data_IF_696453983059
#
_entry.id   IF_696453983059
#
_cell.length_a   1.000
_cell.length_b   1.000
_cell.length_c   1.000
_cell.angle_alpha   90.00
_cell.angle_beta   90.00
_cell.angle_gamma   90.00
#
_symmetry.space_group_name_H-M   'P 1'
#
loop_
_entity.id
_entity.type
_entity.pdbx_description
1 polymer ?
#
# COMPACT_ATOMS: atom_id res chain seq x y z
N UNK A 1 43.35 -18.49 -13.98
CA UNK A 1 42.78 -18.93 -15.29
C UNK A 1 41.63 -20.34 -14.32
N UNK A 2 40.60 -19.51 -13.69
CA UNK A 2 39.52 -20.48 -13.36
C UNK A 2 38.66 -21.18 -15.28
N UNK A 3 39.21 -22.38 -15.69
CA UNK A 3 38.08 -23.09 -16.57
C UNK A 3 36.66 -23.88 -15.88
N UNK A 4 35.91 -22.75 -16.77
CA UNK A 4 34.46 -22.86 -16.69
C UNK A 4 33.96 -23.97 -18.00
N UNK A 5 33.53 -24.92 -17.19
CA UNK A 5 32.96 -26.02 -18.29
C UNK A 5 31.78 -27.02 -17.04
N UNK A 6 30.58 -27.28 -17.42
CA UNK A 6 29.75 -27.08 -18.04
C UNK A 6 28.62 -27.22 -17.20
N UNK A 7 27.83 -26.43 -17.56
CA UNK A 7 25.91 -25.93 -17.22
C UNK A 7 25.04 -27.44 -18.04
N UNK A 8 24.49 -28.07 -16.71
CA UNK A 8 23.95 -29.10 -17.24
C UNK A 8 22.75 -29.04 -18.62
N UNK A 9 23.04 -29.50 -19.81
CA UNK A 9 22.23 -29.19 -20.68
C UNK A 9 21.00 -30.35 -20.42
N UNK A 10 20.15 -29.94 -19.91
CA UNK A 10 18.72 -30.91 -19.57
C UNK A 10 17.59 -30.05 -19.50
N UNK A 11 17.10 -29.30 -19.95
CA UNK A 11 15.81 -28.57 -20.31
C UNK A 11 15.66 -27.74 -21.78
N UNK A 12 15.52 -28.67 -22.33
CA UNK A 12 15.18 -28.08 -23.87
C UNK A 12 14.22 -29.16 -24.40
N UNK A 13 12.89 -29.42 -23.43
CA UNK A 13 11.55 -29.82 -24.04
C UNK A 13 10.36 -28.48 -23.95
N UNK A 14 10.81 -28.23 -25.09
CA UNK A 14 8.92 -27.28 -25.18
C UNK A 14 7.70 -27.65 -24.68
N UNK A 15 7.68 -26.99 -23.40
CA UNK A 15 6.37 -27.05 -22.80
C UNK A 15 5.28 -26.97 -24.21
N UNK A 16 4.80 -27.75 -24.68
CA UNK A 16 3.75 -27.20 -25.97
C UNK A 16 2.43 -26.69 -25.07
N UNK A 17 1.97 -25.35 -25.48
CA UNK A 17 1.12 -24.78 -24.90
C UNK A 17 -0.18 -25.12 -24.82
N UNK A 18 -1.07 -25.12 -23.53
CA UNK A 18 -2.31 -25.49 -23.66
C UNK A 18 -3.27 -24.35 -24.34
N UNK A 19 -4.51 -24.63 -24.97
CA UNK A 19 -5.36 -23.79 -25.58
C UNK A 19 -6.29 -22.89 -24.47
N UNK A 20 -6.55 -21.81 -24.42
CA UNK A 20 -6.95 -20.83 -23.37
C UNK A 20 -8.35 -21.17 -22.82
N UNK A 21 -9.45 -21.46 -24.27
CA UNK A 21 -10.37 -22.07 -24.16
C UNK A 21 -10.95 -22.92 -23.81
N UNK A 22 -10.10 -24.46 -24.55
CA UNK A 22 -10.25 -25.72 -24.33
C UNK A 22 -9.60 -26.42 -23.19
N UNK A 23 -8.41 -25.69 -22.81
CA UNK A 23 -7.27 -26.35 -21.68
C UNK A 23 -6.54 -27.32 -22.43
N UNK A 24 -6.89 -27.85 -23.54
CA UNK A 24 -6.09 -29.15 -24.41
C UNK A 24 -4.90 -28.31 -24.43
N UNK A 25 -4.09 -29.35 -24.74
CA UNK A 25 -2.65 -29.55 -25.84
C UNK A 25 -2.93 -29.92 -27.08
N UNK A 26 -2.05 -30.29 -28.12
CA UNK A 26 -1.69 -28.28 -28.31
C UNK A 26 -2.64 -27.18 -28.42
N UNK A 27 -2.54 -25.70 -28.48
CA UNK A 27 -3.37 -24.77 -28.53
C UNK A 27 -4.28 -24.75 -30.08
N UNK A 28 -5.55 -24.40 -29.84
CA UNK A 28 -6.49 -25.04 -30.84
C UNK A 28 -6.08 -24.41 -31.90
N UNK A 29 -6.30 -24.56 -33.21
CA UNK A 29 -6.19 -23.65 -34.62
C UNK A 29 -7.78 -22.70 -34.45
N UNK A 30 -7.58 -21.32 -34.99
CA UNK A 30 -8.11 -20.81 -35.08
C UNK A 30 -9.32 -20.88 -36.58
N UNK A 31 -10.59 -21.25 -36.75
CA UNK A 31 -11.16 -21.49 -37.26
C UNK A 31 -12.68 -20.59 -37.71
N UNK A 32 -13.34 -20.73 -36.22
CA UNK A 32 -15.08 -19.87 -36.34
C UNK A 32 -14.77 -20.06 -34.58
N UNK A 33 -15.63 -18.94 -34.48
CA UNK A 33 -15.79 -18.42 -33.08
C UNK A 33 -17.18 -19.17 -32.45
N UNK A 34 -17.41 -20.45 -31.84
CA UNK A 34 -18.59 -20.98 -31.18
C UNK A 34 -18.98 -20.41 -30.03
N UNK A 35 -19.86 -20.28 -29.52
CA UNK A 35 -20.68 -20.09 -27.90
C UNK A 35 -21.02 -21.33 -27.59
N UNK A 36 -20.85 -21.81 -26.54
CA UNK A 36 -21.43 -22.64 -25.89
C UNK A 36 -22.69 -22.40 -25.35
N UNK A 37 -23.94 -23.05 -25.38
CA UNK A 37 -24.86 -22.50 -24.88
C UNK A 37 -25.10 -23.26 -22.79
N UNK A 38 -24.28 -24.43 -22.86
CA UNK A 38 -24.59 -24.58 -21.69
C UNK A 38 -23.19 -24.18 -20.72
N UNK A 39 -21.83 -23.43 -21.03
CA UNK A 39 -21.26 -23.21 -20.50
C UNK A 39 -21.42 -21.59 -20.67
N UNK A 40 -21.78 -20.86 -21.37
CA UNK A 40 -21.80 -19.51 -21.97
C UNK A 40 -20.35 -19.11 -22.37
N UNK A 41 -19.25 -19.32 -22.58
CA UNK A 41 -18.26 -19.30 -23.04
C UNK A 41 -17.68 -19.49 -24.33
N UNK A 42 -16.81 -18.53 -25.19
CA UNK A 42 -16.64 -18.78 -26.41
C UNK A 42 -15.33 -19.97 -26.82
N UNK A 43 -15.50 -20.49 -27.83
CA UNK A 43 -14.40 -21.47 -28.16
C UNK A 43 -13.69 -20.98 -29.73
N UNK A 44 -12.65 -21.29 -29.94
CA UNK A 44 -12.24 -20.82 -31.62
C UNK A 44 -12.03 -21.29 -32.88
N UNK A 45 -12.57 -22.51 -32.50
CA UNK A 45 -12.80 -23.34 -33.54
C UNK A 45 -14.23 -24.95 -33.16
N UNK A 46 -14.12 -25.22 -33.52
CA UNK A 46 -15.29 -26.61 -34.05
C UNK A 46 -14.32 -27.87 -33.30
N UNK A 47 -13.57 -27.71 -33.79
CA UNK A 47 -12.45 -28.61 -32.37
C UNK A 47 -12.44 -28.22 -31.26
N UNK A 48 -11.90 -27.14 -31.30
CA UNK A 48 -12.00 -26.49 -29.83
C UNK A 48 -13.44 -26.59 -28.85
N UNK A 49 -14.45 -26.41 -29.99
CA UNK A 49 -15.79 -26.48 -29.14
C UNK A 49 -16.25 -28.14 -28.67
N UNK A 50 -15.56 -29.15 -29.06
CA UNK A 50 -15.51 -30.64 -29.18
C UNK A 50 -15.09 -30.79 -28.03
N UNK A 51 -13.72 -30.37 -28.13
CA UNK A 51 -12.47 -30.68 -27.10
C UNK A 51 -13.16 -30.65 -25.61
N UNK A 52 -13.53 -29.28 -25.83
CA UNK A 52 -14.20 -28.73 -24.18
C UNK A 52 -15.25 -29.50 -23.51
N UNK A 53 -16.05 -30.09 -23.79
CA UNK A 53 -16.96 -31.10 -23.98
C UNK A 53 -16.47 -32.57 -23.85
N UNK A 54 -15.31 -32.47 -24.16
CA UNK A 54 -14.84 -33.76 -23.84
C UNK A 54 -14.47 -34.32 -22.80
N UNK A 55 -13.87 -35.41 -21.92
CA UNK A 55 -13.55 -35.67 -21.30
C UNK A 55 -11.85 -36.25 -20.98
N UNK A 56 -11.18 -35.28 -20.52
CA UNK A 56 -9.43 -35.14 -20.42
C UNK A 56 -8.95 -36.43 -19.83
N UNK A 57 -8.52 -37.17 -20.47
CA UNK A 57 -7.78 -38.68 -19.94
C UNK A 57 -7.42 -37.99 -18.08
N UNK A 58 -7.86 -38.82 -17.15
CA UNK A 58 -7.64 -38.76 -15.79
C UNK A 58 -8.21 -37.78 -15.17
N UNK A 59 -9.05 -37.33 -15.65
CA UNK A 59 -10.15 -35.94 -15.32
C UNK A 59 -11.99 -36.52 -15.29
N UNK A 60 -12.49 -35.95 -14.05
CA UNK A 60 -13.80 -36.43 -14.09
C UNK A 60 -14.70 -35.43 -14.78
N UNK A 61 -14.68 -34.80 -14.79
CA UNK A 61 -15.70 -33.46 -15.30
C UNK A 61 -15.01 -32.76 -17.04
N UNK A 62 -15.60 -32.41 -17.40
CA UNK A 62 -15.48 -31.67 -18.98
C UNK A 62 -14.92 -30.19 -18.44
N UNK A 63 -14.33 -29.60 -19.31
CA UNK A 63 -13.87 -28.23 -19.39
C UNK A 63 -15.43 -27.12 -19.23
N UNK A 64 -16.48 -27.56 -19.83
CA UNK A 64 -17.88 -27.24 -19.58
C UNK A 64 -18.38 -26.89 -18.65
N UNK A 65 -17.86 -28.11 -17.62
CA UNK A 65 -18.64 -28.19 -16.38
C UNK A 65 -17.80 -27.41 -15.10
N UNK A 66 -16.99 -27.38 -15.79
CA UNK A 66 -15.65 -27.02 -14.50
C UNK A 66 -15.75 -25.26 -15.09
N UNK A 67 -15.67 -24.66 -15.62
CA UNK A 67 -15.81 -23.37 -15.94
C UNK A 67 -16.30 -23.03 -16.99
N UNK A 68 -17.78 -21.83 -16.03
CA UNK A 68 -18.81 -21.77 -16.74
C UNK A 68 -18.62 -19.45 -16.46
N UNK A 69 -19.47 -18.90 -17.24
CA UNK A 69 -19.37 -17.59 -17.21
C UNK A 69 -20.96 -16.86 -16.26
N UNK A 70 -20.79 -16.62 -15.54
CA UNK A 70 -21.48 -15.87 -14.63
C UNK A 70 -23.17 -14.94 -15.10
N UNK A 71 -24.38 -15.27 -15.48
CA UNK A 71 -25.58 -14.99 -16.23
C UNK A 71 -25.44 -13.45 -15.41
N UNK A 72 -25.00 -12.93 -14.56
CA UNK A 72 -25.22 -11.93 -14.15
C UNK A 72 -23.90 -10.76 -14.37
N UNK A 73 -22.72 -11.64 -13.65
CA UNK A 73 -21.45 -10.18 -13.78
C UNK A 73 -20.93 -10.95 -15.13
N UNK A 74 -21.07 -12.11 -15.57
CA UNK A 74 -20.38 -12.77 -16.80
C UNK A 74 -18.55 -12.61 -16.25
N UNK A 75 -18.34 -13.25 -15.21
CA UNK A 75 -17.00 -13.36 -14.70
C UNK A 75 -16.93 -14.90 -14.89
N UNK A 76 -16.04 -15.19 -15.14
CA UNK A 76 -15.54 -17.19 -15.54
C UNK A 76 -15.24 -17.39 -13.67
N UNK A 77 -16.43 -18.62 -13.94
CA UNK A 77 -16.78 -18.94 -12.10
C UNK A 77 -16.05 -20.57 -12.57
N UNK A 78 -14.95 -20.82 -11.52
CA UNK A 78 -14.52 -22.42 -11.80
C UNK A 78 -15.92 -23.50 -11.17
N UNK A 79 -16.13 -24.31 -11.50
CA UNK A 79 -17.28 -25.54 -10.42
C UNK A 79 -16.61 -25.93 -9.03
N UNK A 80 -17.36 -25.48 -8.10
CA UNK A 80 -17.11 -25.78 -6.55
C UNK A 80 -16.83 -24.26 -5.74
N UNK A 81 -16.53 -23.41 -6.64
CA UNK A 81 -15.92 -22.48 -5.98
C UNK A 81 -17.39 -21.28 -5.96
N UNK A 82 -17.34 -21.19 -4.69
CA UNK A 82 -18.47 -19.92 -4.24
C UNK A 82 -18.52 -18.30 -4.91
N UNK A 83 -19.25 -18.01 -6.15
CA UNK A 83 -19.30 -17.09 -6.29
C UNK A 83 -20.55 -15.74 -5.62
N UNK A 84 -20.09 -14.92 -5.31
CA UNK A 84 -20.96 -13.60 -4.86
C UNK A 84 -20.40 -12.39 -6.22
N UNK A 85 -21.63 -11.90 -7.17
CA UNK A 85 -21.35 -10.93 -7.97
C UNK A 85 -20.88 -10.00 -6.75
N UNK A 86 -20.38 -9.10 -7.41
CA UNK A 86 -19.91 -7.08 -6.24
C UNK A 86 -18.72 -7.65 -5.23
N UNK A 87 -18.49 -8.83 -5.26
CA UNK A 87 -17.24 -8.83 -4.38
C UNK A 87 -16.14 -9.91 -4.39
N UNK A 88 -15.09 -9.19 -3.69
CA UNK A 88 -13.49 -9.76 -3.80
C UNK A 88 -12.79 -10.56 -2.49
N UNK A 89 -11.70 -11.36 -2.91
CA UNK A 89 -11.43 -11.27 -1.77
C UNK A 89 -10.27 -11.09 -1.36
N UNK A 90 -10.34 -10.38 -0.18
CA UNK A 90 -9.47 -9.28 0.02
C UNK A 90 -7.97 -9.77 1.36
N UNK A 91 -6.82 -9.77 0.81
CA UNK A 91 -5.57 -10.36 1.50
C UNK A 91 -5.69 -10.02 2.44
N UNK A 92 -5.57 -8.96 2.97
CA UNK A 92 -5.04 -7.89 4.44
C UNK A 92 -6.69 -8.76 5.33
N UNK A 93 -7.61 -8.32 5.36
CA UNK A 93 -8.46 -9.16 5.68
C UNK A 93 -8.31 -11.05 6.48
N UNK A 94 -7.97 -11.55 5.08
CA UNK A 94 -7.95 -13.22 4.30
C UNK A 94 -9.34 -13.90 4.78
N UNK A 95 -10.61 -12.59 3.78
CA UNK A 95 -11.64 -13.11 3.71
C UNK A 95 -12.43 -12.33 2.53
N UNK A 96 -13.30 -13.14 1.75
CA UNK A 96 -14.36 -12.00 0.38
C UNK A 96 -15.19 -11.09 1.70
N UNK A 97 -15.11 -10.00 0.76
CA UNK A 97 -15.17 -8.51 0.92
C UNK A 97 -16.34 -7.98 -0.11
N UNK A 98 -17.33 -7.48 0.25
CA UNK A 98 -18.21 -6.74 -1.31
C UNK A 98 -16.92 -5.75 -1.88
N UNK A 99 -17.53 -5.13 -2.77
CA UNK A 99 -16.01 -4.16 -3.80
C UNK A 99 -16.43 -2.95 -2.92
N UNK A 100 -17.28 -2.65 -2.25
CA UNK A 100 -17.16 -1.17 -1.52
C UNK A 100 -16.38 -1.29 0.47
N UNK A 101 -16.18 -2.38 0.13
CA UNK A 101 -15.11 -2.32 1.09
C UNK A 101 -13.58 -2.05 2.23
N UNK A 102 -13.99 -1.31 2.76
CA UNK A 102 -13.03 -0.80 3.53
C UNK A 102 -11.79 -0.98 4.20
N UNK A 103 -10.51 -1.75 4.17
CA UNK A 103 -9.69 -2.46 5.06
C UNK A 103 -8.96 -1.96 5.49
N UNK A 104 -8.96 -2.32 7.21
CA UNK A 104 -8.09 -1.98 7.90
C UNK A 104 -6.74 -3.07 8.58
N UNK A 105 -5.71 -2.74 9.20
CA UNK A 105 -4.96 -3.55 9.79
C UNK A 105 -5.22 -4.28 11.07
N UNK A 106 -4.95 -5.14 11.24
CA UNK A 106 -5.20 -6.28 12.02
C UNK A 106 -4.16 -5.88 13.30
N UNK A 107 -4.71 -6.73 14.55
CA UNK A 107 -3.62 -6.84 15.45
C UNK A 107 -3.22 -7.87 16.23
N UNK A 108 -1.70 -7.52 16.86
CA UNK A 108 -0.87 -8.66 17.41
C UNK A 108 -1.34 -9.11 18.41
N UNK A 109 -1.47 -10.31 18.94
CA UNK A 109 -1.63 -10.98 20.03
C UNK A 109 -0.55 -11.89 20.90
N UNK A 110 0.60 -12.08 20.73
CA UNK A 110 1.78 -12.70 21.29
C UNK A 110 2.13 -12.02 22.70
N UNK A 111 1.79 -12.96 23.52
CA UNK A 111 2.88 -12.45 24.95
C UNK A 111 4.53 -13.14 25.39
N UNK A 112 4.84 -11.93 26.06
CA UNK A 112 6.41 -12.55 26.12
C UNK A 112 6.51 -13.56 27.54
N UNK A 113 8.34 -14.56 27.60
CA UNK A 113 8.23 -14.83 28.46
C UNK A 113 9.76 -14.32 29.04
N UNK A 114 9.68 -14.22 30.36
CA UNK A 114 10.47 -13.43 30.95
C UNK A 114 11.30 -14.06 32.18
N UNK A 115 11.30 -15.85 32.24
CA UNK A 115 12.20 -16.47 33.17
C UNK A 115 13.24 -16.29 33.05
N UNK A 116 14.02 -16.36 34.63
CA UNK A 116 15.33 -15.80 34.71
C UNK A 116 16.00 -14.71 34.29
N UNK A 117 14.94 -13.57 34.21
CA UNK A 117 15.56 -12.35 33.93
C UNK A 117 15.91 -11.66 34.92
N UNK A 118 16.60 -10.48 34.82
CA UNK A 118 17.03 -9.28 35.79
C UNK A 118 17.64 -7.97 35.22
N UNK A 119 16.86 -6.71 34.99
CA UNK A 119 16.82 -5.76 34.68
C UNK A 119 17.69 -4.68 35.71
N UNK A 120 18.58 -4.52 35.15
CA UNK A 120 19.40 -3.10 36.08
C UNK A 120 19.10 -1.80 35.12
N UNK A 121 18.48 -0.78 36.04
CA UNK A 121 18.15 0.69 35.15
C UNK A 121 19.32 1.72 36.05
N UNK A 122 19.98 1.67 35.30
CA UNK A 122 21.05 2.80 35.87
C UNK A 122 21.25 4.60 35.49
N UNK A 123 21.70 5.42 35.83
CA UNK A 123 21.78 6.67 34.94
C UNK A 123 23.31 7.23 35.94
N UNK A 124 24.28 8.16 35.03
CA UNK A 124 25.77 8.31 35.84
C UNK A 124 25.35 10.17 35.55
N UNK A 125 26.23 10.79 36.38
CA UNK A 125 26.65 11.95 36.61
C UNK A 125 28.05 12.26 36.19
N UNK A 126 28.10 12.89 35.31
CA UNK A 126 29.17 13.48 34.93
C UNK A 126 29.91 14.55 35.28
N UNK A 127 31.37 14.65 35.76
CA UNK A 127 31.80 16.06 35.77
C UNK A 127 33.11 16.64 34.82
N UNK A 128 33.01 17.95 33.99
CA UNK A 128 33.65 18.23 32.85
C UNK A 128 35.02 19.39 33.79
N UNK A 129 35.42 18.81 34.58
CA UNK A 129 36.06 20.00 35.13
C UNK A 129 37.78 19.65 34.66
N UNK A 130 38.07 18.85 33.78
CA UNK A 130 39.32 18.67 32.67
C UNK A 130 39.23 18.48 31.58
N UNK A 131 40.24 19.62 31.21
CA UNK A 131 40.25 19.95 29.50
C UNK A 131 41.12 18.99 29.29
N UNK A 132 40.33 18.45 27.73
CA UNK A 132 41.28 17.87 26.65
C UNK A 132 41.81 18.54 25.82
N UNK A 133 41.06 19.77 25.44
CA UNK A 133 41.55 21.00 24.85
C UNK A 133 41.46 22.46 24.82
N UNK A 134 41.53 23.17 23.99
CA UNK A 134 41.11 24.41 24.69
C UNK A 134 40.34 24.38 24.15
N UNK A 135 38.86 23.70 23.33
CA UNK A 135 37.92 23.55 23.06
C UNK A 135 36.72 22.48 23.74
N UNK A 136 37.36 21.56 24.33
CA UNK A 136 37.00 20.52 24.63
C UNK A 136 37.03 19.98 26.03
N UNK A 137 36.03 19.74 26.93
CA UNK A 137 36.33 19.74 28.04
C UNK A 137 35.98 17.46 28.21
N UNK A 138 36.57 16.75 29.12
CA UNK A 138 36.28 15.75 28.93
C UNK A 138 35.46 15.79 30.12
N UNK A 139 34.24 14.28 29.94
CA UNK A 139 33.81 13.61 30.96
C UNK A 139 34.13 12.15 31.87
N UNK A 140 34.10 13.04 33.30
CA UNK A 140 34.36 11.82 34.31
C UNK A 140 33.15 11.53 35.25
N UNK A 141 32.90 10.64 35.11
CA UNK A 141 31.52 9.98 35.74
C UNK A 141 32.30 10.19 37.55
N UNK A 142 31.29 10.60 38.27
CA UNK A 142 31.53 10.45 39.52
C UNK A 142 30.41 10.32 40.64
N UNK A 143 29.16 9.79 39.76
CA UNK A 143 28.40 9.60 40.74
C UNK A 143 27.42 8.11 39.90
N UNK A 144 26.76 7.24 40.46
CA UNK A 144 26.18 6.15 39.61
C UNK A 144 24.92 5.93 40.42
N UNK A 145 23.71 5.73 40.00
CA UNK A 145 22.53 5.04 40.74
C UNK A 145 22.06 4.47 39.69
N UNK A 146 21.79 2.90 40.89
CA UNK A 146 21.12 2.13 39.41
C UNK A 146 19.85 0.93 40.56
N UNK A 147 19.11 1.09 40.00
CA UNK A 147 17.85 0.00 40.27
C UNK A 147 17.57 -0.90 39.36
N UNK A 148 17.46 -2.41 40.28
CA UNK A 148 16.81 -3.65 39.83
C UNK A 148 16.17 -4.28 40.05
N UNK A 149 15.48 -4.98 38.96
CA UNK A 149 14.29 -5.54 38.52
C UNK A 149 14.56 -7.08 38.36
N UNK A 150 13.64 -8.27 38.94
CA UNK A 150 13.59 -9.53 38.33
C UNK A 150 11.88 -9.71 38.41
N UNK A 151 11.82 -11.20 37.69
CA UNK A 151 10.77 -11.50 36.56
C UNK A 151 9.73 -11.31 38.46
N UNK A 152 9.77 -11.27 39.46
CA UNK A 152 9.16 -11.03 40.68
C UNK A 152 8.66 -9.92 40.65
N UNK A 153 9.56 -9.02 41.06
CA UNK A 153 9.58 -7.37 41.25
C UNK A 153 9.37 -6.39 40.32
N UNK A 154 9.10 -6.84 39.04
CA UNK A 154 9.28 -5.81 38.03
C UNK A 154 8.34 -5.32 38.23
N UNK A 155 6.88 -5.26 38.77
CA UNK A 155 5.42 -4.53 38.65
C UNK A 155 5.64 -3.98 40.06
N UNK A 156 6.56 -4.30 40.96
CA UNK A 156 6.13 -3.64 42.45
C UNK A 156 6.74 -2.27 42.44
N UNK A 157 6.00 -1.58 43.40
CA UNK A 157 6.48 -0.13 43.42
C UNK A 157 7.70 -0.09 43.88
N UNK A 158 8.63 1.27 43.28
CA UNK A 158 9.93 2.14 43.50
C UNK A 158 10.24 2.30 45.14
N UNK A 159 9.85 2.06 46.35
CA UNK A 159 9.52 2.75 47.69
C UNK A 159 9.65 1.40 48.42
N UNK A 160 9.59 0.21 47.47
CA UNK A 160 9.95 -1.23 47.72
C UNK A 160 11.20 -1.85 47.62
N UNK A 161 12.16 -1.49 48.65
CA UNK A 161 13.46 -1.72 48.14
C UNK A 161 14.08 -2.62 48.43
N UNK A 162 13.59 -3.80 48.72
CA UNK A 162 14.01 -5.05 48.78
C UNK A 162 13.24 -6.18 47.97
N UNK A 163 14.19 -7.40 47.34
CA UNK A 163 13.29 -8.53 46.74
C UNK A 163 13.77 -9.61 47.40
N UNK A 164 13.12 -10.70 47.90
CA UNK A 164 13.87 -11.98 47.93
C UNK A 164 14.32 -12.34 47.25
N UNK A 165 14.20 -12.54 45.67
CA UNK A 165 15.05 -13.28 45.11
C UNK A 165 15.80 -12.13 44.28
N UNK A 166 16.07 -10.75 43.72
CA UNK A 166 16.94 -10.14 43.33
C UNK A 166 17.59 -9.43 44.63
N UNK A 167 17.28 -9.40 45.88
CA UNK A 167 17.92 -8.78 47.12
C UNK A 167 17.53 -7.02 47.25
N UNK A 168 18.72 -5.86 47.31
CA UNK A 168 18.41 -4.85 47.62
C UNK A 168 18.13 -4.24 45.96
N UNK A 169 17.40 -3.12 45.68
CA UNK A 169 16.80 -2.75 44.29
C UNK A 169 17.87 -1.60 44.40
N UNK A 170 17.79 -0.83 45.26
CA UNK A 170 18.41 0.78 44.77
C UNK A 170 19.72 0.49 45.21
N UNK A 171 20.83 0.96 44.50
CA UNK A 171 22.61 1.16 45.20
C UNK A 171 23.03 2.54 44.47
N UNK A 172 23.64 3.16 45.13
CA UNK A 172 24.24 4.70 45.32
C UNK A 172 25.73 4.45 44.95
N UNK A 173 26.06 4.90 43.97
CA UNK A 173 27.94 4.40 43.69
C UNK A 173 28.53 5.64 43.99
N UNK A 174 29.10 6.68 44.49
CA UNK A 174 29.89 7.60 45.03
C UNK A 174 31.13 7.00 44.03
N UNK A 175 31.34 8.17 44.17
CA UNK A 175 34.12 8.23 43.73
C UNK A 175 33.99 8.34 42.33
N UNK A 176 35.30 8.77 42.40
CA UNK A 176 35.82 8.01 40.73
C UNK A 176 36.22 6.53 40.19
N UNK A 177 35.48 6.32 40.88
CA UNK A 177 35.58 4.64 40.18
C UNK A 177 34.21 3.76 40.48
N UNK A 178 33.28 4.49 40.21
CA UNK A 178 32.00 4.30 40.04
C UNK A 178 31.62 3.12 38.80
N UNK A 179 32.38 3.38 37.98
CA UNK A 179 32.40 2.14 36.35
C UNK A 179 33.08 1.12 37.04
N UNK A 180 33.97 0.81 37.64
CA UNK A 180 34.24 -0.34 38.01
C UNK A 180 33.86 -1.25 39.14
N UNK A 181 33.28 -0.35 40.51
CA UNK A 181 31.93 -0.79 40.97
C UNK A 181 30.71 -1.60 40.82
N UNK A 182 30.20 -0.80 39.11
CA UNK A 182 28.91 -1.02 38.88
C UNK A 182 29.33 -2.01 37.82
N UNK A 183 30.31 -2.33 37.19
CA UNK A 183 30.93 -3.86 36.90
C UNK A 183 31.34 -4.91 37.54
N UNK A 184 32.34 -4.72 37.97
CA UNK A 184 31.84 -5.92 39.58
C UNK A 184 30.32 -6.02 39.75
N UNK A 185 29.90 -5.64 40.36
CA UNK A 185 28.57 -5.74 40.61
C UNK A 185 27.70 -6.57 39.36
N UNK A 186 27.36 -6.40 38.09
CA UNK A 186 26.82 -6.93 37.28
C UNK A 186 27.37 -8.14 36.71
N UNK A 187 28.95 -8.59 36.74
CA UNK A 187 29.41 -9.81 36.75
C UNK A 187 28.86 -10.68 38.13
N UNK A 188 29.24 -10.61 38.75
CA UNK A 188 28.97 -11.46 40.35
C UNK A 188 27.19 -11.52 40.26
N UNK A 189 26.79 -10.30 40.32
CA UNK A 189 25.00 -11.00 39.94
C UNK A 189 24.64 -12.15 38.57
N UNK A 190 25.37 -12.27 37.45
CA UNK A 190 25.45 -12.67 36.54
C UNK A 190 25.50 -14.21 37.00
N UNK A 191 26.40 -14.58 37.47
CA UNK A 191 26.30 -15.95 38.40
C UNK A 191 25.14 -16.53 39.04
N UNK A 192 24.05 -15.41 39.25
CA UNK A 192 22.55 -15.59 39.60
C UNK A 192 21.69 -15.76 38.58
N UNK A 193 21.48 -15.31 38.26
CA UNK A 193 20.82 -15.07 37.01
C UNK A 193 20.92 -15.36 35.30
N UNK A 194 20.58 -15.83 34.59
CA UNK A 194 20.87 -16.34 33.17
C UNK A 194 21.00 -15.37 32.03
N UNK A 195 19.55 -14.20 32.28
CA UNK A 195 19.49 -13.01 31.49
C UNK A 195 19.83 -11.75 32.14
N UNK A 196 21.05 -11.55 32.33
CA UNK A 196 20.96 -9.90 32.91
C UNK A 196 20.85 -9.18 31.72
N UNK A 197 20.13 -7.94 31.80
CA UNK A 197 20.11 -6.91 31.14
C UNK A 197 20.17 -5.34 31.68
N UNK A 198 21.32 -4.90 31.53
CA UNK A 198 21.35 -3.28 32.33
C UNK A 198 20.50 -2.50 30.96
N UNK A 199 19.94 -1.61 31.34
CA UNK A 199 19.58 -0.36 30.59
C UNK A 199 20.31 1.52 31.16
N UNK A 200 20.56 2.34 30.68
CA UNK A 200 20.52 3.64 31.19
C UNK A 200 19.58 4.33 30.17
N UNK A 201 18.33 5.80 30.94
CA UNK A 201 18.18 7.06 30.12
C UNK A 201 18.79 6.56 28.73
N UNK A 202 19.74 6.92 28.82
CA UNK A 202 20.84 7.42 27.10
C UNK A 202 21.61 6.25 27.17
N UNK A 203 21.69 4.56 27.57
CA UNK A 203 22.60 4.11 27.65
C UNK A 203 23.63 3.96 25.88
N UNK A 204 22.92 3.73 25.09
CA UNK A 204 23.23 3.80 23.77
C UNK A 204 24.56 4.51 23.18
N UNK A 205 24.05 6.24 23.64
CA UNK A 205 24.92 6.93 22.97
C UNK A 205 25.55 7.70 24.42
N UNK A 206 25.49 7.44 25.42
CA UNK A 206 26.45 8.43 26.27
C UNK A 206 26.87 7.16 27.88
N UNK A 207 25.49 6.74 28.22
CA UNK A 207 26.24 5.96 29.62
C UNK A 207 26.75 4.67 29.44
N UNK A 208 26.42 4.00 28.19
CA UNK A 208 27.10 2.56 28.10
C UNK A 208 29.08 2.92 27.50
N UNK A 209 29.24 3.80 26.93
CA UNK A 209 30.40 4.18 26.52
C UNK A 209 31.44 4.15 27.29
N UNK A 210 31.43 4.55 28.58
CA UNK A 210 32.13 4.57 29.76
C UNK A 210 32.29 3.11 30.57
N UNK A 211 31.12 2.23 30.57
CA UNK A 211 31.06 0.69 30.74
C UNK A 211 31.76 0.30 29.68
N UNK A 212 31.99 0.67 27.97
CA UNK A 212 31.87 -0.80 27.48
C UNK A 212 33.92 -0.15 27.18
N UNK A 213 33.88 1.21 27.70
CA UNK A 213 35.31 1.64 27.83
C UNK A 213 36.40 0.40 28.72
N UNK A 214 35.77 0.88 29.98
CA UNK A 214 35.91 -0.05 31.10
C UNK A 214 36.53 -1.72 30.67
N UNK A 215 35.23 -1.97 30.24
CA UNK A 215 35.44 -3.55 29.92
C UNK A 215 36.38 -4.00 28.61
N UNK A 216 36.57 -2.78 27.80
CA UNK A 216 37.65 -3.27 26.72
C UNK A 216 39.35 -2.80 27.39
N UNK A 217 39.48 -2.24 28.15
CA UNK A 217 40.43 -1.56 28.74
C UNK A 217 40.85 -2.16 29.85
N UNK A 218 39.75 -2.96 30.81
CA UNK A 218 40.22 -3.04 32.16
C UNK A 218 39.90 -4.76 32.12
N UNK A 219 39.23 -5.61 31.35
CA UNK A 219 38.66 -6.74 31.61
C UNK A 219 39.44 -7.34 30.02
N UNK A 220 39.05 -8.98 30.36
CA UNK A 220 39.15 -9.93 29.33
C UNK A 220 38.41 -10.01 28.70
N UNK A 221 37.01 -9.53 28.82
CA UNK A 221 35.75 -10.07 28.28
C UNK A 221 35.64 -9.31 26.66
N UNK A 222 35.19 -10.17 26.20
CA UNK A 222 34.76 -9.67 24.27
C UNK A 222 33.49 -9.61 24.13
N UNK A 223 32.57 -8.41 23.66
CA UNK A 223 31.46 -8.65 23.06
C UNK A 223 31.46 -8.88 22.25
N UNK A 224 30.17 -9.94 22.19
CA UNK A 224 30.12 -10.89 20.81
C UNK A 224 28.80 -9.82 19.95
N UNK A 225 28.62 -9.04 20.39
CA UNK A 225 27.77 -7.67 19.53
C UNK A 225 27.80 -6.65 19.92
N UNK A 226 28.11 -5.97 19.48
CA UNK A 226 28.16 -4.14 19.84
C UNK A 226 27.41 -3.95 18.34
N UNK A 227 26.17 -3.94 19.10
CA UNK A 227 25.16 -2.48 18.21
C UNK A 227 25.77 -1.06 18.04
N UNK A 228 26.77 -1.09 17.13
CA UNK A 228 26.96 0.60 16.79
C UNK A 228 26.07 1.26 16.13
N UNK A 229 25.40 2.51 17.33
CA UNK A 229 24.50 3.97 16.90
C UNK A 229 25.32 4.64 17.06
N UNK A 230 25.39 5.67 15.73
CA UNK A 230 26.62 7.00 15.90
C UNK A 230 25.60 7.12 17.60
N UNK A 231 26.32 8.18 18.22
CA UNK A 231 25.81 8.67 19.65
C UNK A 231 25.72 9.90 18.47
N UNK A 232 24.57 10.16 18.51
CA UNK A 232 24.24 11.33 17.77
C UNK A 232 23.85 12.18 19.05
N UNK A 233 24.40 13.51 19.28
CA UNK A 233 24.13 14.85 19.95
C UNK A 233 22.76 14.97 19.26
N UNK A 234 22.52 15.38 18.57
CA UNK A 234 20.73 15.24 18.11
C UNK A 234 19.66 14.95 18.80
N UNK A 235 20.03 13.92 18.87
CA UNK A 235 19.29 12.88 19.91
C UNK A 235 18.61 13.63 20.85
N UNK A 236 19.62 13.74 21.81
CA UNK A 236 19.59 13.94 23.21
C UNK A 236 18.94 15.22 23.13
N UNK A 237 19.18 16.20 22.20
CA UNK A 237 18.38 17.31 22.13
C UNK A 237 17.69 17.09 22.27
N UNK A 238 16.72 16.03 21.52
CA UNK A 238 15.31 16.04 21.48
C UNK A 238 14.72 15.51 22.89
N UNK A 239 15.50 14.72 23.68
CA UNK A 239 14.93 14.73 25.64
C UNK A 239 15.02 16.23 25.89
N UNK A 240 15.53 17.26 25.37
CA UNK A 240 16.08 18.53 25.90
C UNK A 240 14.26 19.52 25.02
N UNK A 241 14.30 19.21 24.11
CA UNK A 241 12.94 19.64 23.57
C UNK A 241 11.67 19.36 24.06
N UNK A 242 11.59 18.21 24.81
CA UNK A 242 10.63 17.88 25.46
C UNK A 242 10.67 18.43 26.43
N UNK A 243 11.32 19.18 27.41
CA UNK A 243 11.09 20.08 28.28
C UNK A 243 10.57 21.93 27.48
N UNK A 244 11.22 22.09 26.72
CA UNK A 244 10.76 23.42 26.10
C UNK A 244 9.19 23.61 25.88
N UNK A 245 8.95 22.10 24.78
CA UNK A 245 7.58 22.06 24.80
C UNK A 245 6.63 22.16 26.21
N UNK A 246 7.19 21.40 27.29
CA UNK A 246 6.21 21.62 28.45
C UNK A 246 5.92 23.08 29.09
N UNK A 247 6.72 24.40 28.52
CA UNK A 247 6.86 25.27 28.84
C UNK A 247 5.94 25.81 27.66
N UNK A 248 6.10 25.38 26.58
CA UNK A 248 5.17 26.39 25.74
C UNK A 248 3.77 25.90 26.26
N UNK A 249 3.57 24.70 26.19
CA UNK A 249 2.15 23.97 27.11
C UNK A 249 1.37 25.20 27.94
N UNK A 250 2.58 24.99 28.91
CA UNK A 250 1.77 25.89 30.02
C UNK A 250 1.37 27.30 29.93
N UNK A 251 2.53 28.35 28.90
CA UNK A 251 2.14 29.81 28.04
C UNK A 251 0.86 29.61 27.52
N UNK A 252 0.34 28.44 26.80
CA UNK A 252 -0.83 28.39 25.73
C UNK A 252 -1.95 28.46 26.73
N UNK A 253 -1.51 27.53 27.45
CA UNK A 253 -2.67 27.72 28.09
C UNK A 253 -3.55 28.75 29.58
N UNK A 254 -2.66 29.75 29.31
CA UNK A 254 -2.62 31.05 30.28
C UNK A 254 -3.15 31.79 28.85
N UNK A 255 -3.04 32.22 28.43
CA UNK A 255 -3.37 32.83 26.95
C UNK A 255 -4.85 32.45 26.61
N UNK A 256 -5.22 30.35 26.70
CA UNK A 256 -6.85 31.21 26.21
C UNK A 256 -7.59 31.32 27.33
N UNK A 257 -7.22 31.31 28.84
CA UNK A 257 -7.39 31.68 29.27
C UNK A 257 -8.45 32.92 29.50
N UNK A 258 -7.81 33.81 28.95
CA UNK A 258 -7.76 35.49 29.18
C UNK A 258 -8.88 35.27 27.84
N UNK A 259 -8.61 34.99 26.80
CA UNK A 259 -9.60 34.71 25.54
C UNK A 259 -10.77 34.71 25.87
N UNK A 260 -10.87 33.40 26.46
CA UNK A 260 -12.44 33.10 26.86
C UNK A 260 -13.37 33.78 27.74
N UNK A 261 -12.08 34.69 29.02
CA UNK A 261 -13.10 35.80 29.39
C UNK A 261 -13.47 37.10 28.75
N UNK A 262 -12.42 37.42 28.08
CA UNK A 262 -12.69 38.49 27.13
C UNK A 262 -13.88 38.42 26.63
N UNK A 263 -14.03 37.08 25.47
CA UNK A 263 -14.98 37.68 24.97
C UNK A 263 -15.91 36.00 24.66
N UNK A 264 -15.83 34.65 25.46
CA UNK A 264 -16.33 33.50 25.66
C UNK A 264 -15.89 32.61 24.22
N UNK A 265 -14.44 33.09 23.82
CA UNK A 265 -13.80 32.67 22.46
C UNK A 265 -12.79 31.49 22.58
N UNK A 266 -12.55 30.36 22.79
CA UNK A 266 -11.38 29.83 23.03
C UNK A 266 -10.17 29.61 21.53
N UNK A 267 -8.93 30.64 21.50
CA UNK A 267 -8.15 30.91 20.73
C UNK A 267 -7.47 29.84 20.45
N UNK A 268 -7.77 28.40 20.93
CA UNK A 268 -7.08 27.53 20.38
C UNK A 268 -7.78 26.57 19.12
N UNK A 269 -9.40 26.40 19.79
CA UNK A 269 -10.45 25.56 19.37
C UNK A 269 -11.10 26.18 18.06
N UNK A 270 -11.31 27.48 18.41
CA UNK A 270 -12.05 28.47 17.23
C UNK A 270 -11.13 28.92 16.52
N UNK A 271 -9.94 29.50 16.31
CA UNK A 271 -9.27 30.14 15.87
C UNK A 271 -7.53 29.24 15.87
N UNK A 272 -6.69 29.28 15.21
CA UNK A 272 -5.58 28.99 15.24
C UNK A 272 -4.48 30.27 15.21
N UNK A 273 -4.58 31.37 15.01
CA UNK A 273 -4.24 32.06 15.03
C UNK A 273 -4.36 33.61 15.71
N UNK A 274 -3.48 34.41 16.11
CA UNK A 274 -3.99 35.41 16.85
C UNK A 274 -4.99 36.42 15.91
N UNK A 275 -5.00 36.64 14.81
CA UNK A 275 -5.65 37.26 14.38
C UNK A 275 -6.90 36.94 13.73
N UNK A 276 -6.96 35.82 13.67
CA UNK A 276 -8.18 34.94 13.41
C UNK A 276 -8.72 34.52 14.47
N UNK A 277 -8.36 34.96 16.19
CA UNK A 277 -9.02 34.52 17.17
C UNK A 277 -9.80 36.22 17.15
N UNK A 278 -8.91 37.45 16.82
CA UNK A 278 -9.39 38.84 17.05
C UNK A 278 -10.58 38.69 16.07
N UNK A 279 -10.53 38.28 14.50
CA UNK A 279 -11.24 38.19 13.94
C UNK A 279 -12.87 37.54 14.03
N UNK A 280 -12.58 36.30 14.79
CA UNK A 280 -14.03 35.68 15.29
C UNK A 280 -14.42 36.83 16.55
N UNK A 281 -13.89 37.27 17.15
CA UNK A 281 -13.70 38.00 18.52
C UNK A 281 -14.62 39.27 18.13
N UNK A 282 -14.25 39.79 16.76
CA UNK A 282 -14.80 40.96 16.45
C UNK A 282 -16.29 40.60 15.32
N UNK A 283 -16.03 38.99 14.77
CA UNK A 283 -17.29 38.59 14.28
C UNK A 283 -18.36 38.19 14.97
N UNK A 284 -18.49 37.79 16.38
CA UNK A 284 -19.22 37.14 17.62
C UNK A 284 -19.50 38.51 18.44
N UNK A 285 -18.86 39.44 18.68
CA UNK A 285 -19.16 40.60 19.44
C UNK A 285 -19.56 42.06 18.89
N UNK A 286 -19.14 41.86 17.17
CA UNK A 286 -19.21 43.32 16.75
C UNK A 286 -19.42 43.55 15.54
N UNK A 287 -19.29 42.11 14.48
CA UNK A 287 -20.17 42.13 12.98
C UNK A 287 -21.34 42.12 13.04
N UNK A 288 -21.88 42.76 11.89
CA UNK A 288 -23.49 42.96 11.94
C UNK A 288 -23.89 42.11 10.49
N UNK A 289 -24.98 41.00 10.14
CA UNK A 289 -25.33 40.44 9.54
C UNK A 289 -25.75 40.93 8.21
N UNK A 290 -25.66 40.54 7.01
CA UNK A 290 -26.17 40.39 5.91
C UNK A 290 -24.85 41.07 5.01
N UNK A 291 -23.26 41.31 5.74
CA UNK A 291 -23.04 42.17 4.97
C UNK A 291 -21.78 42.05 3.53
N UNK A 292 -21.12 40.32 3.61
CA UNK A 292 -20.08 40.13 2.73
C UNK A 292 -20.25 38.54 2.63
N UNK A 293 -19.85 38.53 0.65
CA UNK A 293 -20.32 37.26 0.69
C UNK A 293 -19.13 36.40 -0.10
N UNK A 294 -19.32 34.53 -0.18
CA UNK A 294 -18.49 33.96 -0.49
C UNK A 294 -17.79 33.04 -2.18
N UNK A 295 -16.61 32.66 -2.78
CA UNK A 295 -16.71 32.07 -4.11
C UNK A 295 -16.03 30.50 -3.75
N UNK A 296 -15.87 29.49 -4.70
CA UNK A 296 -15.75 28.02 -4.27
C UNK A 296 -14.35 27.30 -4.97
N UNK A 297 -13.46 27.23 -4.77
CA UNK A 297 -12.25 26.50 -5.28
C UNK A 297 -12.18 25.82 -6.31
N UNK A 298 -12.81 24.80 -7.00
CA UNK A 298 -13.06 23.98 -8.58
C UNK A 298 -13.90 24.89 -9.22
N UNK A 299 -14.55 25.33 -9.26
CA UNK A 299 -16.18 26.08 -9.48
C UNK A 299 -17.31 24.82 -8.60
N UNK A 300 -17.77 24.42 -9.37
CA UNK A 300 -19.10 23.62 -9.61
C UNK A 300 -18.66 22.04 -9.83
N UNK A 301 -18.11 21.30 -10.92
CA UNK A 301 -17.72 19.95 -11.44
C UNK A 301 -16.85 18.77 -11.26
N UNK A 302 -17.18 17.63 -11.35
CA UNK A 302 -16.04 16.36 -11.12
C UNK A 302 -16.20 15.52 -12.54
N UNK A 303 -14.72 14.66 -12.50
CA UNK A 303 -13.87 14.05 -13.69
C UNK A 303 -14.34 12.61 -13.75
N UNK A 304 -14.33 11.94 -14.73
CA UNK A 304 -14.88 10.59 -15.34
C UNK A 304 -13.35 9.86 -16.15
N UNK A 305 -12.97 8.74 -15.74
CA UNK A 305 -12.02 7.88 -16.55
C UNK A 305 -12.12 7.96 -17.87
N UNK A 306 -12.15 8.46 -18.69
CA UNK A 306 -12.39 8.43 -20.40
C UNK A 306 -11.14 8.56 -21.16
N UNK A 307 -11.13 7.71 -22.27
CA UNK A 307 -9.90 8.01 -22.80
C UNK A 307 -9.94 9.45 -23.34
N UNK A 308 -8.68 10.34 -23.68
CA UNK A 308 -8.72 11.45 -24.46
C UNK A 308 -8.92 11.52 -25.79
N UNK A 309 -8.28 10.48 -26.79
CA UNK A 309 -8.85 10.45 -27.99
C UNK A 309 -9.99 9.74 -28.62
N UNK A 310 -10.84 9.05 -27.33
CA UNK A 310 -12.40 8.85 -27.62
C UNK A 310 -12.94 10.01 -27.65
N UNK A 311 -12.64 11.05 -26.37
CA UNK A 311 -13.32 12.03 -26.22
C UNK A 311 -13.52 13.28 -27.67
N UNK A 312 -11.79 13.03 -28.08
CA UNK A 312 -11.70 13.74 -29.05
C UNK A 312 -12.23 13.38 -30.34
N UNK A 313 -12.54 11.53 -30.50
CA UNK A 313 -13.47 11.20 -31.40
C UNK A 313 -15.30 11.35 -31.13
N UNK A 314 -15.22 11.28 -30.52
CA UNK A 314 -16.49 11.92 -29.94
C UNK A 314 -17.05 13.28 -30.57
N UNK A 315 -16.74 14.11 -29.94
CA UNK A 315 -16.33 15.84 -30.20
C UNK A 315 -16.57 15.70 -31.58
N UNK A 316 -15.62 15.09 -32.39
CA UNK A 316 -15.80 15.20 -34.07
C UNK A 316 -16.59 13.96 -34.23
N UNK A 317 -17.29 13.29 -34.70
CA UNK A 317 -18.38 12.81 -34.67
C UNK A 317 -19.89 13.46 -34.58
N UNK A 318 -20.16 14.54 -33.20
CA UNK A 318 -20.88 15.27 -33.04
C UNK A 318 -20.53 16.19 -34.10
N UNK A 319 -19.41 16.87 -34.60
CA UNK A 319 -19.50 17.91 -35.29
C UNK A 319 -19.69 17.40 -36.92
N UNK A 320 -19.34 16.29 -37.04
CA UNK A 320 -19.93 16.27 -38.57
C UNK A 320 -20.79 14.98 -38.79
N UNK A 321 -21.61 14.87 -38.00
CA UNK A 321 -22.39 14.27 -38.27
C UNK A 321 -24.04 15.07 -37.73
N UNK A 322 -23.79 16.43 -37.25
CA UNK A 322 -24.70 17.16 -36.83
C UNK A 322 -25.43 16.34 -35.60
N UNK A 323 -24.90 15.80 -34.74
CA UNK A 323 -25.73 14.52 -33.80
C UNK A 323 -25.63 15.33 -32.04
N UNK A 324 -26.20 15.15 -31.20
CA UNK A 324 -26.04 14.94 -29.68
C UNK A 324 -25.57 14.22 -29.19
N UNK A 325 -24.08 13.57 -29.02
CA UNK A 325 -23.66 12.62 -27.92
C UNK A 325 -23.41 13.05 -26.98
N UNK A 326 -24.57 12.07 -26.07
CA UNK A 326 -23.63 12.03 -24.40
C UNK A 326 -22.40 11.36 -24.33
N UNK A 327 -21.49 11.79 -23.63
CA UNK A 327 -19.99 11.49 -23.09
C UNK A 327 -19.72 11.97 -21.86
N UNK A 328 -18.22 11.17 -21.73
CA UNK A 328 -18.37 11.76 -20.01
C UNK A 328 -17.51 13.74 -20.29
N UNK A 329 -17.22 13.67 -21.01
CA UNK A 329 -16.95 15.58 -21.19
C UNK A 329 -18.12 16.39 -20.73
N UNK A 330 -19.69 15.79 -21.30
CA UNK A 330 -21.01 16.72 -20.77
C UNK A 330 -21.08 16.30 -19.54
N UNK A 331 -20.81 15.80 -18.75
CA UNK A 331 -21.45 15.50 -17.62
C UNK A 331 -20.62 14.02 -16.97
N UNK A 332 -21.16 13.12 -16.95
CA UNK A 332 -20.74 11.73 -16.67
C UNK A 332 -20.42 10.73 -17.80
N UNK A 333 -19.57 9.64 -17.81
CA UNK A 333 -19.82 8.28 -18.23
C UNK A 333 -21.40 7.59 -18.17
N UNK A 334 -21.43 6.80 -19.05
CA UNK A 334 -23.32 6.77 -19.61
C UNK A 334 -22.79 4.85 -19.55
N UNK A 335 -23.91 4.04 -18.67
CA UNK A 335 -24.02 3.36 -18.41
C UNK A 335 -25.75 2.75 -19.10
N UNK A 336 -25.59 2.32 -20.25
CA UNK A 336 -27.05 1.62 -20.44
C UNK A 336 -26.84 -0.14 -20.32
N UNK A 337 -28.20 -0.42 -20.03
CA UNK A 337 -28.24 -1.85 -19.19
C UNK A 337 -27.66 -2.62 -18.44
N UNK A 338 -26.46 -1.87 -17.95
CA UNK A 338 -25.65 -2.23 -16.78
C UNK A 338 -24.37 -2.52 -17.61
N UNK A 339 -23.96 -2.06 -19.04
CA UNK A 339 -22.68 -1.80 -19.61
C UNK A 339 -22.34 -0.04 -19.71
N UNK A 340 -21.17 0.64 -19.31
CA UNK A 340 -20.51 1.59 -19.91
C UNK A 340 -20.26 1.79 -21.12
N UNK A 341 -20.71 2.38 -21.81
CA UNK A 341 -20.37 3.00 -23.36
C UNK A 341 -19.74 4.03 -23.04
N UNK A 342 -18.86 4.20 -24.26
CA UNK A 342 -18.22 5.52 -24.72
C UNK A 342 -18.62 7.09 -24.97
N UNK A 343 -19.95 6.14 -26.22
CA UNK A 343 -20.90 7.30 -26.07
C UNK A 343 -22.32 7.01 -26.32
N UNK A 344 -23.06 8.03 -26.50
CA UNK A 344 -24.63 6.92 -26.72
C UNK A 344 -25.42 8.73 -27.09
N UNK A 345 -26.21 8.21 -28.52
CA UNK A 345 -27.01 9.46 -28.91
C UNK A 345 -28.38 9.03 -28.61
N UNK A 346 -29.17 9.56 -28.31
CA UNK A 346 -30.74 9.24 -27.84
C UNK A 346 -31.45 9.53 -28.84
N UNK A 347 -31.03 10.64 -29.80
CA UNK A 347 -32.04 11.17 -31.05
C UNK A 347 -31.91 9.45 -32.21
N UNK A 348 -30.53 9.14 -32.22
CA UNK A 348 -30.51 7.75 -33.31
C UNK A 348 -30.34 6.32 -32.74
N UNK A 349 -30.39 6.67 -31.58
CA UNK A 349 -30.61 5.42 -30.78
C UNK A 349 -29.17 4.12 -31.14
N UNK A 350 -27.88 5.00 -31.29
CA UNK A 350 -27.03 4.20 -31.26
C UNK A 350 -25.82 5.13 -30.55
N UNK A 351 -25.03 3.79 -30.06
CA UNK A 351 -24.24 3.43 -29.35
C UNK A 351 -22.76 3.45 -29.58
N UNK A 352 -22.01 4.55 -29.38
CA UNK A 352 -20.91 4.83 -30.15
C UNK A 352 -19.37 3.82 -29.20
N UNK A 353 -18.27 3.17 -29.26
CA UNK A 353 -17.28 2.17 -28.89
C UNK A 353 -16.30 2.21 -29.57
N UNK A 354 -15.33 3.14 -28.76
CA UNK A 354 -13.58 3.12 -28.93
C UNK A 354 -13.46 1.90 -28.89
N UNK A 355 -12.93 0.80 -29.92
CA UNK A 355 -12.27 -0.42 -29.89
C UNK A 355 -10.69 -0.16 -29.89
N UNK A 356 -10.26 0.32 -28.66
CA UNK A 356 -8.84 0.42 -28.56
C UNK A 356 -8.06 -0.85 -28.99
N UNK A 357 -6.83 -1.35 -29.38
CA UNK A 357 -6.39 -3.04 -30.07
C UNK A 357 -6.12 -3.53 -28.98
N UNK A 358 -5.09 -2.56 -27.80
CA UNK A 358 -4.70 -3.59 -26.92
C UNK A 358 -5.38 -3.70 -25.83
N UNK A 359 -6.48 -2.79 -25.62
CA UNK A 359 -7.35 -3.32 -24.54
C UNK A 359 -8.56 -4.11 -24.94
N UNK A 360 -8.98 -3.88 -26.39
CA UNK A 360 -9.97 -5.02 -26.91
C UNK A 360 -9.48 -6.61 -27.51
N UNK A 361 -8.18 -6.45 -27.02
CA UNK A 361 -8.02 -8.06 -27.78
C UNK A 361 -7.74 -8.16 -28.98
N UNK A 362 -7.52 -7.35 -30.05
CA UNK A 362 -7.61 -7.14 -31.51
C UNK A 362 -6.97 -8.49 -32.17
N UNK A 363 -7.44 -9.06 -32.89
CA UNK A 363 -6.81 -10.29 -33.70
C UNK A 363 -5.81 -10.32 -34.82
N UNK A 364 -5.87 -8.80 -35.45
CA UNK A 364 -5.14 -8.51 -36.51
C UNK A 364 -3.64 -7.91 -35.78
N UNK A 365 -3.92 -7.01 -35.02
CA UNK A 365 -2.72 -6.18 -34.96
C UNK A 365 -1.71 -7.18 -33.59
N UNK A 366 -2.32 -8.38 -32.75
CA UNK A 366 -1.79 -8.90 -31.71
C UNK A 366 -1.75 -10.67 -32.30
N UNK A 367 -1.21 -11.05 -32.95
CA UNK A 367 -1.16 -12.70 -34.01
C UNK A 367 -0.84 -13.42 -33.04
N UNK A 368 0.37 -13.37 -32.66
CA UNK A 368 1.22 -14.09 -31.97
C UNK A 368 0.50 -14.53 -30.53
N UNK A 369 1.30 -15.47 -29.44
CA UNK A 369 1.13 -15.86 -28.22
C UNK A 369 0.01 -14.98 -27.18
N UNK A 370 -1.19 -15.21 -27.98
CA UNK A 370 -2.10 -14.56 -27.18
C UNK A 370 -2.88 -15.22 -26.39
N UNK A 371 -2.39 -16.51 -25.88
CA UNK A 371 -2.82 -17.61 -24.64
C UNK A 371 -2.14 -17.07 -23.68
N UNK A 372 -0.70 -16.28 -23.91
CA UNK A 372 -0.03 -16.14 -22.92
C UNK A 372 -0.50 -14.93 -22.31
N UNK A 373 0.19 -14.97 -20.77
CA UNK A 373 -0.19 -13.45 -19.81
C UNK A 373 0.22 -12.35 -20.38
N UNK A 374 -0.88 -10.83 -20.70
CA UNK A 374 -0.32 -9.55 -21.09
C UNK A 374 0.71 -9.05 -20.07
N UNK A 375 1.93 -8.70 -20.57
CA UNK A 375 2.87 -7.61 -19.87
C UNK A 375 2.44 -7.19 -18.59
N UNK A 376 1.42 -6.73 -18.49
CA UNK A 376 0.70 -5.67 -17.83
C UNK A 376 -0.53 -6.03 -16.62
N UNK A 377 -0.77 -7.56 -16.63
CA UNK A 377 -1.81 -8.34 -16.32
C UNK A 377 -1.99 -9.65 -16.11
N UNK A 378 -0.33 -10.45 -15.34
CA UNK A 378 -0.59 -11.85 -15.71
C UNK A 378 -2.17 -12.58 -15.39
N UNK A 379 -3.02 -12.05 -15.16
CA UNK A 379 -4.45 -12.77 -15.20
C UNK A 379 -5.40 -12.91 -16.55
N UNK A 380 -4.64 -11.62 -17.29
CA UNK A 380 -5.03 -11.93 -18.40
C UNK A 380 -4.52 -12.08 -19.67
N UNK A 381 -5.33 -12.35 -20.69
CA UNK A 381 -4.71 -12.56 -22.13
C UNK A 381 -5.19 -11.83 -23.21
N UNK A 382 -4.65 -11.86 -24.52
CA UNK A 382 -5.18 -11.38 -25.44
C UNK A 382 -6.56 -11.76 -26.14
N UNK A 383 -6.24 -12.93 -25.85
CA UNK A 383 -7.79 -13.67 -26.06
C UNK A 383 -9.31 -13.65 -25.13
N UNK A 384 -8.69 -13.29 -23.87
CA UNK A 384 -9.54 -12.75 -22.99
C UNK A 384 -10.00 -11.90 -23.14
N UNK A 385 -9.11 -11.02 -23.10
CA UNK A 385 -9.39 -9.63 -23.67
C UNK A 385 -10.82 -9.69 -24.71
N UNK A 386 -9.99 -10.62 -25.69
CA UNK A 386 -11.19 -10.51 -26.90
C UNK A 386 -12.22 -11.06 -26.42
N UNK A 387 -12.54 -12.25 -25.86
CA UNK A 387 -13.31 -12.59 -25.35
C UNK A 387 -14.60 -11.57 -25.04
N UNK A 388 -14.42 -10.47 -23.75
CA UNK A 388 -14.89 -10.20 -23.67
C UNK A 388 -15.57 -9.13 -23.76
N UNK A 389 -14.77 -8.14 -25.22
CA UNK A 389 -15.26 -7.43 -26.20
C UNK A 389 -16.32 -7.87 -27.46
N UNK A 390 -15.97 -9.57 -27.25
CA UNK A 390 -17.16 -10.49 -28.17
C UNK A 390 -18.27 -10.08 -27.42
N UNK A 391 -17.91 -10.52 -26.31
CA UNK A 391 -19.37 -10.63 -24.86
C UNK A 391 -20.22 -9.20 -24.84
N UNK A 392 -19.36 -7.99 -24.88
CA UNK A 392 -19.94 -6.79 -24.63
C UNK A 392 -20.96 -6.59 -26.14
N UNK A 393 -20.08 -6.84 -27.74
CA UNK A 393 -20.96 -6.70 -28.64
C UNK A 393 -22.09 -6.99 -28.23
N UNK A 394 -21.80 -8.36 -28.70
CA UNK A 394 -23.09 -9.15 -28.65
C UNK A 394 -24.20 -9.06 -27.43
N UNK A 395 -24.17 -8.76 -25.84
CA UNK A 395 -25.00 -8.18 -25.79
C UNK A 395 -25.92 -7.10 -25.87
N UNK A 396 -24.95 -5.93 -26.54
CA UNK A 396 -25.65 -4.80 -26.93
C UNK A 396 -26.29 -5.25 -28.41
N UNK A 397 -26.05 -6.21 -29.51
CA UNK A 397 -26.65 -6.79 -30.48
C UNK A 397 -27.69 -6.93 -29.84
N UNK A 398 -27.74 -8.24 -29.49
CA UNK A 398 -28.87 -9.22 -28.71
C UNK A 398 -29.90 -8.49 -27.95
N UNK A 399 -29.35 -7.35 -27.38
CA UNK A 399 -30.83 -6.59 -26.82
C UNK A 399 -31.75 -5.73 -27.86
N UNK A 400 -31.28 -5.69 -29.15
CA UNK A 400 -31.70 -5.62 -30.70
C UNK A 400 -32.59 -4.30 -30.33
N UNK A 401 -32.02 -3.33 -29.14
CA UNK A 401 -32.42 -1.67 -29.11
C UNK A 401 -31.71 -0.60 -29.61
N UNK A 402 -30.20 -0.91 -29.97
CA UNK A 402 -29.35 -0.07 -30.55
C UNK A 402 -28.72 -0.52 -31.16
N UNK A 403 -28.59 0.50 -32.76
CA UNK A 403 -27.06 0.37 -33.94
C UNK A 403 -26.11 0.60 -33.19
N UNK A 404 -25.31 -0.81 -33.14
CA UNK A 404 -23.69 -0.62 -32.87
C UNK A 404 -23.38 -0.68 -34.19
N UNK A 405 -22.21 0.47 -33.94
CA UNK A 405 -21.53 0.94 -35.52
C UNK A 405 -19.80 0.54 -34.99
N UNK A 406 -18.80 -0.36 -34.84
CA UNK A 406 -17.39 -0.52 -34.53
C UNK A 406 -16.87 0.85 -35.71
N UNK A 407 -16.55 1.88 -35.37
CA UNK A 407 -15.28 2.51 -36.66
C UNK A 407 -14.52 2.77 -35.34
N UNK A 408 -13.17 2.51 -36.41
CA UNK A 408 -11.90 2.55 -36.25
C UNK A 408 -11.35 3.60 -37.67
N UNK A 409 -10.80 4.85 -37.02
CA UNK A 409 -10.45 6.01 -37.81
C UNK A 409 -9.37 5.92 -39.01
N UNK A 410 -10.06 6.87 -39.97
CA UNK A 410 -9.27 6.98 -41.57
C UNK A 410 -8.24 8.00 -41.09
N UNK A 411 -6.97 7.59 -41.46
CA UNK A 411 -5.83 8.71 -41.54
C UNK A 411 -5.50 9.20 -42.85
N UNK A 412 -5.79 10.48 -43.26
CA UNK A 412 -5.75 11.46 -44.62
C UNK A 412 -4.07 11.63 -44.42
N UNK A 413 -3.82 11.14 -45.41
CA UNK A 413 -1.97 11.34 -46.26
C UNK A 413 -1.98 12.91 -45.57
N UNK A 414 -0.70 13.38 -45.03
CA UNK A 414 0.18 14.19 -45.18
C UNK A 414 1.41 13.76 -45.51
N UNK A 415 1.99 14.44 -46.78
CA UNK A 415 3.32 14.49 -47.14
C UNK A 415 4.36 14.24 -46.59
N UNK A 416 5.30 13.38 -46.55
CA UNK A 416 6.88 13.85 -46.26
C UNK A 416 7.54 14.62 -45.09
N UNK A 417 7.83 13.63 -44.18
CA UNK A 417 9.61 14.02 -43.19
C UNK A 417 8.96 13.47 -42.14
N UNK A 418 10.14 12.53 -41.62
CA UNK A 418 10.10 12.03 -40.46
C UNK A 418 9.14 10.83 -40.05
N UNK A 419 10.25 9.87 -39.21
CA UNK A 419 9.29 8.69 -38.43
C UNK A 419 9.01 8.98 -37.28
N UNK A 420 7.72 8.78 -36.87
CA UNK A 420 7.34 8.16 -35.86
C UNK A 420 6.58 7.14 -35.79
N UNK A 421 6.97 5.82 -35.29
CA UNK A 421 6.69 4.77 -34.94
C UNK A 421 4.92 4.66 -34.56
N UNK A 422 4.38 4.72 -35.44
CA UNK A 422 3.38 5.01 -34.88
C UNK A 422 2.10 3.63 -35.80
N UNK A 423 1.13 2.94 -34.29
CA UNK A 423 0.55 1.34 -34.32
C UNK A 423 -0.41 1.34 -35.62
N UNK A 424 -0.24 0.64 -36.37
CA UNK A 424 -0.96 0.30 -37.43
C UNK A 424 -2.18 -0.13 -37.05
N UNK A 425 -3.55 0.11 -37.77
CA UNK A 425 -4.81 -0.29 -37.02
C UNK A 425 -5.55 -0.97 -38.05
N UNK A 426 -5.90 -2.47 -38.22
CA UNK A 426 -6.35 -2.60 -39.93
C UNK A 426 -8.26 -2.84 -39.33
N UNK A 427 -8.84 -2.43 -40.03
CA UNK A 427 -10.41 -2.74 -40.13
C UNK A 427 -11.13 -3.94 -40.67
N UNK A 428 -11.63 -4.57 -39.66
CA UNK A 428 -12.49 -5.72 -40.17
C UNK A 428 -13.67 -5.15 -40.72
N UNK A 429 -13.65 -5.31 -41.81
CA UNK A 429 -14.97 -5.78 -42.86
C UNK A 429 -16.05 -6.56 -41.85
#
# INVERSE_FOLDING_TARGET
MAVATPMNLRHAQHCIGVCSSCKHAPPCDREQHIKCPNCSRYFVSKTCFNKHKELAPKELKTVCEKLFKCKTCYKTIREGMEHTCNSYYCKTCKKNRPDDHLCYMPVDSITPNLRDFLFIFYDLECTQNKRFSDFQTLHEPNLCVFNQRCEICLNEPLEKIICTNCAVRQQILKFSDVIERLVYYILEIRKRFKHVIVLAHNGQAYDHQFILNYILTKTELKPELIMHKVFDMQKEIVSYCVSDVNILTTACLKFRDLLIQAGNICPFSEACTIASSCNKLFRRNFLKADTIGLIPRNGYRYRDNQSKIAIEWLIWEEKVREINILHAAKGKEIVLDGLPVDGFCAETNQVFEMMGCFYHGCVKCFKNDRDKPVYNNSGETMNLRYENTRSKITRLNELGKYDSYPYGFKKVKKGEGEEEKTSKIDIVE
#
